data_IF_248021786826
#
_entry.id   IF_248021786826
#
_cell.length_a   1.000
_cell.length_b   1.000
_cell.length_c   1.000
_cell.angle_alpha   90.00
_cell.angle_beta   90.00
_cell.angle_gamma   90.00
#
_symmetry.space_group_name_H-M   'P 1'
#
loop_
_entity.id
_entity.type
_entity.pdbx_description
1 polymer ?
#
# COMPACT_ATOMS: atom_id res chain seq x y z
N UNK A 1 4.61 -3.85 -4.73
CA UNK A 1 3.61 -4.59 -5.28
C UNK A 1 4.32 -5.59 -6.14
N UNK A 2 4.04 -6.89 -6.59
CA UNK A 2 4.75 -7.63 -7.17
C UNK A 2 3.55 -8.39 -7.94
N UNK A 3 4.02 -8.98 -9.17
CA UNK A 3 3.13 -10.20 -10.14
C UNK A 3 3.97 -11.64 -9.89
N UNK A 4 3.38 -12.06 -9.38
CA UNK A 4 4.57 -13.75 -8.90
C UNK A 4 4.72 -14.43 -10.02
N UNK A 5 5.00 -13.71 -11.00
CA UNK A 5 4.99 -14.53 -12.44
C UNK A 5 6.40 -15.68 -12.92
N UNK A 6 7.25 -15.69 -12.33
CA UNK A 6 8.58 -16.06 -12.34
C UNK A 6 8.88 -16.90 -11.23
N UNK A 7 8.23 -16.24 -9.83
CA UNK A 7 8.05 -16.96 -8.94
C UNK A 7 7.04 -18.60 -8.83
N UNK A 8 5.98 -18.08 -9.62
CA UNK A 8 5.44 -19.63 -10.35
C UNK A 8 6.20 -20.48 -10.72
N UNK A 9 6.79 -19.92 -11.96
CA UNK A 9 7.56 -21.04 -12.48
C UNK A 9 9.04 -21.74 -11.82
N UNK A 10 9.02 -21.22 -10.61
CA UNK A 10 9.79 -21.36 -9.62
C UNK A 10 10.89 -20.86 -9.37
N UNK A 11 11.65 -19.15 -9.81
CA UNK A 11 12.61 -19.27 -10.09
C UNK A 11 12.11 -17.38 -8.93
N UNK A 12 13.03 -17.62 -7.74
CA UNK A 12 13.15 -16.82 -6.58
C UNK A 12 14.03 -15.70 -6.45
N UNK A 13 15.32 -15.55 -7.42
CA UNK A 13 16.37 -15.10 -7.22
C UNK A 13 15.73 -13.57 -7.86
N UNK A 14 16.04 -12.13 -6.25
CA UNK A 14 15.54 -10.78 -6.45
C UNK A 14 14.53 -11.09 -6.14
N UNK A 15 13.65 -11.72 -5.15
CA UNK A 15 12.36 -11.94 -5.03
C UNK A 15 12.34 -11.41 -3.66
N UNK A 16 11.62 -9.94 -4.03
CA UNK A 16 11.03 -8.88 -2.60
C UNK A 16 10.20 -9.19 -1.49
N UNK A 17 9.92 -10.17 -0.55
CA UNK A 17 9.74 -10.66 0.14
C UNK A 17 8.21 -9.43 1.11
N UNK A 18 8.61 -7.98 1.12
CA UNK A 18 8.29 -7.14 1.63
C UNK A 18 7.41 -6.56 0.67
N UNK A 19 6.93 -7.11 -0.48
CA UNK A 19 5.43 -6.86 -1.24
C UNK A 19 4.48 -7.45 -1.41
N UNK A 20 3.59 -6.99 -1.14
CA UNK A 20 2.16 -7.24 -1.72
C UNK A 20 1.95 -8.01 -3.21
N UNK A 21 1.96 -9.47 -3.22
CA UNK A 21 1.55 -10.31 -4.42
C UNK A 21 0.54 -10.05 -5.24
N UNK A 22 0.38 -10.01 -5.92
CA UNK A 22 -1.03 -10.28 -6.81
C UNK A 22 -1.00 -11.20 -7.84
N UNK A 23 -2.28 -12.11 -7.89
CA UNK A 23 -2.29 -13.08 -8.70
C UNK A 23 -3.76 -12.76 -9.87
N UNK A 24 -3.77 -12.48 -10.86
CA UNK A 24 -4.49 -12.19 -11.71
C UNK A 24 -4.70 -13.61 -13.01
N UNK A 25 -5.63 -12.99 -14.15
CA UNK A 25 -5.64 -14.18 -14.48
C UNK A 25 -4.05 -14.86 -15.70
N UNK A 26 -3.65 -14.55 -15.74
CA UNK A 26 -2.61 -14.68 -16.78
C UNK A 26 -1.42 -15.97 -15.66
N UNK A 27 -1.63 -15.48 -14.49
CA UNK A 27 -1.16 -16.39 -13.16
C UNK A 27 -1.69 -17.87 -12.85
N UNK A 28 -3.17 -17.67 -12.72
CA UNK A 28 -4.39 -18.24 -13.36
C UNK A 28 -4.39 -19.53 -14.03
N UNK A 29 -4.54 -18.74 -15.11
CA UNK A 29 -4.66 -19.65 -16.40
C UNK A 29 -2.84 -20.31 -16.45
N UNK A 30 -2.01 -19.93 -15.95
CA UNK A 30 -1.12 -20.82 -16.03
C UNK A 30 -0.82 -22.20 -14.81
N UNK A 31 -1.04 -21.70 -13.86
CA UNK A 31 -1.59 -22.56 -12.89
C UNK A 31 -2.32 -23.90 -12.81
N UNK A 32 -3.37 -23.46 -13.56
CA UNK A 32 -4.12 -24.31 -14.44
C UNK A 32 -3.57 -25.32 -15.74
N UNK A 33 -2.54 -24.66 -16.07
CA UNK A 33 -1.71 -25.89 -17.13
C UNK A 33 -0.77 -26.89 -16.46
N UNK A 34 -0.63 -27.09 -15.00
CA UNK A 34 -0.46 -27.79 -14.36
C UNK A 34 -0.82 -28.86 -13.49
N UNK A 35 -0.12 -29.91 -13.18
CA UNK A 35 -0.93 -30.79 -12.61
C UNK A 35 -0.81 -30.53 -11.13
N UNK A 36 -1.65 -30.97 -10.45
CA UNK A 36 -2.23 -30.69 -8.74
C UNK A 36 -0.64 -31.12 -8.03
N UNK A 37 0.10 -31.66 -8.11
CA UNK A 37 0.80 -32.02 -7.09
C UNK A 37 2.12 -31.03 -7.97
N UNK A 38 2.27 -30.49 -8.86
CA UNK A 38 3.26 -29.44 -8.86
C UNK A 38 2.97 -28.48 -8.64
N UNK A 39 1.29 -27.83 -8.76
CA UNK A 39 0.99 -26.58 -8.20
C UNK A 39 0.71 -26.31 -6.37
N UNK A 40 0.42 -27.53 -5.96
CA UNK A 40 1.00 -27.45 -4.49
C UNK A 40 2.57 -27.34 -4.16
N UNK A 41 3.36 -28.41 -4.67
CA UNK A 41 5.01 -27.44 -4.72
C UNK A 41 5.15 -26.24 -4.69
N UNK A 42 4.38 -25.81 -5.88
CA UNK A 42 4.64 -24.28 -5.93
C UNK A 42 3.87 -22.96 -5.18
N UNK A 43 2.75 -24.02 -4.28
CA UNK A 43 2.25 -23.04 -3.28
C UNK A 43 2.67 -22.77 -2.49
N UNK A 44 3.57 -24.34 -1.87
CA UNK A 44 4.52 -24.38 -1.07
C UNK A 44 5.84 -23.43 -0.76
N UNK A 45 6.28 -23.50 -1.95
CA UNK A 45 7.44 -22.53 -2.08
C UNK A 45 7.16 -21.01 -2.10
N UNK A 46 5.90 -20.65 -2.78
CA UNK A 46 5.75 -19.50 -2.29
C UNK A 46 5.51 -18.65 -1.14
N UNK A 47 4.36 -19.54 -0.79
CA UNK A 47 3.68 -19.08 0.89
C UNK A 47 5.04 -19.15 2.36
N UNK A 48 5.74 -20.46 1.77
CA UNK A 48 7.03 -20.63 2.86
C UNK A 48 8.12 -18.85 2.89
N UNK A 49 7.99 -17.71 1.76
CA UNK A 49 8.73 -16.87 1.86
C UNK A 49 7.84 -15.37 3.00
N UNK A 50 6.78 -15.92 3.32
CA UNK A 50 6.17 -15.42 4.35
C UNK A 50 5.93 -13.45 3.69
N UNK A 51 5.45 -13.80 2.66
CA UNK A 51 4.61 -12.24 1.89
C UNK A 51 3.78 -11.82 2.68
N UNK A 52 3.52 -10.32 3.22
CA UNK A 52 2.51 -9.69 3.53
C UNK A 52 0.97 -9.80 3.28
N UNK A 53 0.96 -10.35 2.00
CA UNK A 53 -0.50 -10.71 1.81
C UNK A 53 -0.52 -11.41 0.33
N UNK A 54 -1.31 -12.28 0.08
CA UNK A 54 -1.71 -12.50 -1.16
C UNK A 54 -3.42 -12.04 -2.01
N UNK A 55 -3.21 -11.59 -3.04
CA UNK A 55 -4.74 -11.09 -4.23
C UNK A 55 -4.92 -11.59 -5.04
N UNK A 56 -6.30 -11.55 -5.00
CA UNK A 56 -6.69 -12.57 -6.38
C UNK A 56 -7.64 -11.44 -6.45
N UNK A 57 -7.19 -10.95 -7.74
CA UNK A 57 -7.83 -9.61 -8.71
C UNK A 57 -8.94 -10.50 -9.85
N UNK A 58 -9.62 -9.66 -10.01
CA UNK A 58 -10.73 -9.91 -11.38
C UNK A 58 -12.38 -11.31 -10.81
N UNK A 59 -12.05 -11.17 -9.69
CA UNK A 59 -13.29 -11.99 -9.03
C UNK A 59 -12.28 -13.64 -8.83
N UNK A 60 -11.40 -13.73 -9.33
CA UNK A 60 -10.79 -15.24 -9.17
C UNK A 60 -10.36 -15.87 -7.52
N UNK A 61 -10.66 -16.88 -7.43
CA UNK A 61 -10.87 -17.68 -6.25
C UNK A 61 -9.63 -18.91 -5.98
N UNK A 62 -9.03 -18.67 -5.52
CA UNK A 62 -7.74 -19.75 -5.06
C UNK A 62 -8.30 -21.30 -4.96
N UNK A 63 -7.66 -21.72 -5.13
CA UNK A 63 -7.67 -23.72 -4.80
C UNK A 63 -7.89 -23.64 -3.50
N UNK A 64 -8.59 -24.66 -2.55
CA UNK A 64 -8.64 -24.75 -1.73
C UNK A 64 -7.27 -25.62 -0.98
N UNK A 65 -6.13 -26.09 -1.16
CA UNK A 65 -4.77 -26.51 -1.01
C UNK A 65 -4.12 -24.79 -0.98
N UNK A 66 -3.97 -24.23 -2.05
CA UNK A 66 -3.63 -22.80 -1.20
C UNK A 66 -4.14 -21.89 -0.51
N UNK A 67 -5.28 -22.12 -0.31
CA UNK A 67 -5.74 -21.36 1.16
C UNK A 67 -5.27 -22.48 2.49
N UNK A 68 -5.51 -23.73 2.61
CA UNK A 68 -4.88 -24.46 3.56
C UNK A 68 -3.12 -23.86 3.86
N UNK A 69 -2.13 -24.13 2.61
CA UNK A 69 -1.10 -23.43 2.61
C UNK A 69 -0.46 -22.65 3.23
N UNK A 70 -1.55 -21.45 2.71
CA UNK A 70 -1.56 -19.86 3.25
C UNK A 70 -1.98 -19.80 4.49
N UNK A 71 -2.81 -20.46 4.77
CA UNK A 71 -3.53 -20.87 6.74
C UNK A 71 -2.03 -21.10 7.37
N UNK A 72 -1.61 -22.34 6.73
CA UNK A 72 -0.55 -22.64 7.39
C UNK A 72 0.82 -22.12 8.04
N UNK A 73 0.95 -20.84 7.14
CA UNK A 73 2.01 -20.16 7.02
C UNK A 73 1.54 -18.39 7.73
N UNK A 74 0.28 -18.30 7.92
CA UNK A 74 -0.48 -17.26 8.81
C UNK A 74 -0.21 -16.00 7.49
N UNK A 75 -0.31 -16.24 6.03
CA UNK A 75 -0.34 -15.15 5.28
C UNK A 75 -1.52 -14.94 4.99
N UNK A 76 -2.09 -14.00 4.94
CA UNK A 76 -3.59 -12.90 4.45
C UNK A 76 -3.81 -13.60 2.86
N UNK A 77 -5.10 -13.76 2.64
CA UNK A 77 -5.35 -14.50 1.14
C UNK A 77 -6.98 -12.98 0.44
N UNK A 78 -6.39 -12.27 0.28
CA UNK A 78 -7.85 -11.43 -0.10
C UNK A 78 -8.19 -11.57 -1.86
N UNK A 79 -9.62 -11.34 -1.97
CA UNK A 79 -10.40 -11.34 -3.71
C UNK A 79 -10.69 -9.93 -3.85
N UNK A 80 -10.68 -9.65 -5.25
CA UNK A 80 -11.22 -8.38 -5.64
C UNK A 80 -11.71 -8.43 -6.70
N UNK A 81 -12.63 -7.79 -7.01
CA UNK A 81 -13.72 -7.80 -8.82
C UNK A 81 -13.01 -7.16 -9.19
N UNK A 82 -11.73 -5.83 -9.07
CA UNK A 82 -11.18 -5.20 -10.15
C UNK A 82 -10.57 -5.87 -11.01
N UNK A 83 -10.09 -5.46 -12.32
CA UNK A 83 -8.95 -5.46 -12.97
C UNK A 83 -7.78 -5.38 -12.60
N UNK A 84 -6.77 -6.61 -12.62
CA UNK A 84 -5.24 -6.51 -12.01
C UNK A 84 -5.17 -4.76 -12.04
N UNK A 85 -5.16 -4.45 -13.51
CA UNK A 85 -4.18 -3.12 -13.34
C UNK A 85 -4.81 -2.08 -12.66
N UNK A 86 -6.20 -1.82 -12.82
CA UNK A 86 -6.82 -0.90 -12.27
C UNK A 86 -6.92 -1.09 -10.86
N UNK A 87 -6.98 -2.29 -10.44
CA UNK A 87 -6.84 -2.69 -8.68
C UNK A 87 -5.09 -2.09 -8.26
N UNK A 88 -4.31 -2.17 -9.39
CA UNK A 88 -2.69 -1.98 -9.30
C UNK A 88 -2.75 -0.48 -8.74
N UNK A 89 -3.37 0.86 -9.76
CA UNK A 89 -2.92 1.68 -9.94
C UNK A 89 -3.58 2.20 -8.42
N UNK A 90 -4.81 2.00 -7.86
CA UNK A 90 -5.62 2.22 -6.40
C UNK A 90 -4.85 1.89 -5.50
N UNK A 91 -4.05 0.79 -5.28
CA UNK A 91 -3.30 0.61 -4.55
C UNK A 91 -2.42 1.00 -3.88
N UNK A 92 -1.08 1.19 -5.44
CA UNK A 92 0.28 2.23 -5.42
C UNK A 92 -0.34 3.50 -4.95
N UNK A 93 -1.47 4.06 -5.15
CA UNK A 93 -1.33 5.71 -4.79
C UNK A 93 -1.83 5.26 -3.19
N UNK A 94 -2.56 4.21 -2.71
CA UNK A 94 -3.01 4.66 -1.38
C UNK A 94 -1.82 3.83 -0.79
N UNK A 95 -0.96 3.04 -0.96
CA UNK A 95 0.61 2.73 -0.41
C UNK A 95 1.26 4.15 -0.34
N UNK A 96 1.40 4.75 -1.10
CA UNK A 96 2.33 5.97 -1.50
C UNK A 96 2.28 6.72 -0.46
N UNK A 97 0.55 7.21 -0.37
CA UNK A 97 0.30 7.79 0.75
C UNK A 97 0.65 7.34 2.13
N UNK A 98 0.10 6.18 2.25
CA UNK A 98 0.26 5.60 3.82
C UNK A 98 1.24 4.97 3.66
N UNK A 99 2.16 4.64 3.58
CA UNK A 99 3.73 4.19 3.77
C UNK A 99 4.57 5.85 3.39
N UNK A 100 4.23 6.91 2.97
CA UNK A 100 4.83 8.23 3.22
C UNK A 100 5.78 8.53 4.37
N UNK A 101 6.92 8.81 4.56
CA UNK A 101 7.38 9.53 5.84
C UNK A 101 6.82 10.78 6.54
N UNK A 102 6.40 10.38 7.17
CA UNK A 102 5.80 11.68 7.85
C UNK A 102 6.94 12.58 8.85
N UNK A 103 6.67 13.89 8.74
CA UNK A 103 7.49 14.84 9.27
C UNK A 103 6.35 15.60 9.57
N UNK A 104 7.27 15.95 10.91
CA UNK A 104 6.56 17.32 11.91
C UNK A 104 7.31 18.64 11.56
N UNK A 105 6.48 19.29 11.55
CA UNK A 105 7.02 20.79 10.91
C UNK A 105 6.79 22.16 12.18
N UNK A 106 7.26 22.55 12.90
CA UNK A 106 7.00 23.63 13.59
C UNK A 106 6.70 25.12 13.15
N UNK A 107 5.44 25.61 13.25
CA UNK A 107 4.62 26.44 12.08
C UNK A 107 3.12 27.03 12.66
N UNK A 108 3.11 28.23 12.35
CA UNK A 108 1.22 28.57 12.31
C UNK A 108 0.46 28.91 11.08
N UNK A 109 -0.36 27.64 10.89
CA UNK A 109 -0.61 27.56 9.77
C UNK A 109 -2.46 28.49 9.51
N UNK A 110 -2.14 29.21 8.94
CA UNK A 110 -3.78 29.87 8.31
C UNK A 110 -3.97 29.80 6.89
N UNK A 111 -5.36 29.89 7.04
CA UNK A 111 -5.94 30.42 6.12
C UNK A 111 -6.31 31.53 5.67
N UNK A 112 -5.12 31.91 3.97
CA UNK A 112 -6.00 32.81 3.51
C UNK A 112 -6.28 33.10 2.34
N UNK A 113 -7.61 33.05 2.12
CA UNK A 113 -8.10 33.23 0.95
C UNK A 113 -8.79 32.27 0.64
N UNK A 114 -8.82 31.13 1.45
CA UNK A 114 -9.22 29.70 1.11
C UNK A 114 -7.59 29.09 0.46
N UNK A 115 -6.42 29.49 0.49
CA UNK A 115 -4.81 29.24 0.75
C UNK A 115 -4.52 29.25 2.19
N UNK A 116 -3.63 27.98 2.32
CA UNK A 116 -2.83 27.36 3.44
C UNK A 116 -1.64 27.92 3.35
N UNK A 117 -1.26 28.83 4.37
CA UNK A 117 -0.30 29.87 4.54
C UNK A 117 0.62 29.18 5.89
N UNK A 118 1.57 28.29 5.43
CA UNK A 118 2.37 27.93 6.75
C UNK A 118 3.66 29.06 7.06
N UNK A 119 3.56 29.70 8.53
CA UNK A 119 4.60 30.39 8.75
C UNK A 119 5.19 29.71 9.75
N UNK A 120 6.49 29.69 9.08
CA UNK A 120 7.69 29.30 10.09
C UNK A 120 8.66 29.76 10.36
N UNK A 121 9.54 30.11 11.51
CA UNK A 121 10.72 30.41 11.68
C UNK A 121 10.93 29.64 13.40
N UNK A 122 12.44 30.37 14.07
CA UNK A 122 12.48 30.04 15.35
C UNK A 122 11.35 30.76 16.18
N UNK A 123 11.82 29.46 17.56
CA UNK A 123 10.85 30.19 18.50
C UNK A 123 11.47 31.91 19.14
N UNK A 124 9.99 32.48 19.06
CA UNK A 124 10.22 34.08 19.49
C UNK A 124 10.28 34.61 18.25
N UNK A 125 10.48 34.05 17.09
CA UNK A 125 10.37 35.20 16.25
C UNK A 125 9.01 35.75 15.89
N UNK A 126 8.03 36.10 16.30
CA UNK A 126 7.18 36.76 15.87
C UNK A 126 5.75 35.88 15.18
N UNK A 127 6.09 34.42 14.84
CA UNK A 127 4.53 33.63 13.97
C UNK A 127 3.12 33.76 14.90
N UNK A 128 3.51 33.64 15.64
CA UNK A 128 1.80 33.57 16.45
C UNK A 128 1.53 35.09 16.64
N UNK A 129 2.06 36.32 16.66
CA UNK A 129 1.82 37.69 16.34
C UNK A 129 1.26 38.01 14.86
N UNK A 130 2.30 37.66 14.27
CA UNK A 130 1.59 37.71 12.40
C UNK A 130 0.76 36.92 12.47
N UNK A 131 0.43 35.64 12.76
CA UNK A 131 -1.03 35.45 12.91
C UNK A 131 -1.97 35.53 13.28
N UNK A 132 -2.24 36.62 14.12
CA UNK A 132 -2.91 37.22 15.09
C UNK A 132 -3.23 38.42 14.56
N UNK A 133 -2.53 39.12 13.48
CA UNK A 133 -2.40 39.55 12.66
C UNK A 133 -3.79 39.49 11.47
N UNK A 134 -3.32 38.24 10.77
CA UNK A 134 -4.09 37.98 9.82
C UNK A 134 -5.58 37.71 10.30
N UNK A 135 -5.71 36.89 11.39
CA UNK A 135 -6.82 36.79 12.07
C UNK A 135 -8.16 37.75 12.21
N UNK A 136 -7.29 39.16 12.71
CA UNK A 136 -8.22 40.17 13.00
C UNK A 136 -8.11 40.76 11.53
N UNK A 137 -7.55 40.32 10.91
CA UNK A 137 -8.11 40.69 9.28
C UNK A 137 -9.13 40.25 8.77
N UNK A 138 -9.92 39.23 9.25
CA UNK A 138 -10.38 38.18 8.86
C UNK A 138 -10.08 36.76 8.20
N UNK A 139 -8.87 36.39 8.38
CA UNK A 139 -8.74 35.05 7.99
C UNK A 139 -8.37 33.85 9.14
N UNK A 140 -8.48 32.65 8.69
CA UNK A 140 -8.82 31.49 9.84
C UNK A 140 -7.37 31.01 10.34
N UNK A 141 -7.51 30.82 11.45
CA UNK A 141 -6.83 30.11 11.68
C UNK A 141 -6.91 28.42 11.92
N UNK A 142 -5.84 27.65 11.64
CA UNK A 142 -6.16 25.89 11.49
C UNK A 142 -5.46 25.63 12.02
N UNK A 143 -4.32 25.93 12.75
CA UNK A 143 -3.51 25.60 13.92
C UNK A 143 -2.00 26.20 14.20
N UNK A 144 -1.83 26.22 15.38
CA UNK A 144 -0.76 26.96 16.03
C UNK A 144 0.69 26.35 16.23
N UNK A 145 1.37 26.10 16.84
CA UNK A 145 2.33 25.60 17.08
C UNK A 145 1.73 24.49 18.53
N UNK A 146 2.39 22.99 17.87
CA UNK A 146 2.08 21.97 19.11
C UNK A 146 3.43 20.91 18.92
#
# INVERSE_FOLDING_TARGET
>A
MNRPALQLAGFFDHFDLNRVQIIGNVECAYLETLAEEKRVEIYQKLLEHKVPCIIFSNELQPDESFIEIAQKNDIPVFGTCKKTSSFMGELIRWLNVKLAPCISIHGVLVDVYGVGVLIMGESGIGKSEAALELIKRGHRLVTDDV
#
